data_IF_840069233066
#
_entry.id   IF_840069233066
#
_cell.length_a   1.000
_cell.length_b   1.000
_cell.length_c   1.000
_cell.angle_alpha   90.00
_cell.angle_beta   90.00
_cell.angle_gamma   90.00
#
_symmetry.space_group_name_H-M   'P 1'
#
loop_
_entity.id
_entity.type
_entity.pdbx_description
1 polymer ?
#
# COMPACT_ATOMS: atom_id res chain seq x y z
N UNK A 1 -10.35 1.05 24.61
CA UNK A 1 -8.64 0.05 24.19
C UNK A 1 -9.22 -1.41 24.08
N UNK A 2 -9.91 -2.16 25.40
CA UNK A 2 -10.44 -3.20 25.30
C UNK A 2 -11.32 -3.62 24.17
N UNK A 3 -11.79 -2.78 23.77
CA UNK A 3 -12.91 -2.92 22.06
C UNK A 3 -12.15 -3.02 21.10
N UNK A 4 -11.15 -1.98 20.73
CA UNK A 4 -9.79 -1.85 19.86
C UNK A 4 -9.50 -3.13 19.39
N UNK A 5 -8.62 -3.58 20.91
CA UNK A 5 -8.06 -4.79 21.02
C UNK A 5 -8.64 -6.17 20.37
N UNK A 6 -10.37 -6.55 20.77
CA UNK A 6 -11.26 -6.91 20.55
C UNK A 6 -11.11 -7.46 18.97
N UNK A 7 -11.84 -6.37 18.45
CA UNK A 7 -12.02 -6.24 16.84
C UNK A 7 -10.60 -6.56 16.21
N UNK A 8 -9.24 -5.67 16.14
CA UNK A 8 -7.80 -6.10 16.12
C UNK A 8 -7.89 -8.06 15.75
N UNK A 9 -8.24 -8.39 17.17
CA UNK A 9 -7.52 -9.68 17.13
C UNK A 9 -9.12 -10.43 16.39
N UNK A 10 -10.42 -10.46 16.10
CA UNK A 10 -11.03 -10.79 15.35
C UNK A 10 -10.75 -10.53 13.97
N UNK A 11 -10.35 -9.55 12.99
CA UNK A 11 -9.88 -9.20 11.96
C UNK A 11 -8.61 -9.91 11.59
N UNK A 12 -7.77 -10.43 12.51
CA UNK A 12 -6.35 -11.05 12.63
C UNK A 12 -6.71 -12.36 12.66
N UNK A 13 -7.28 -13.35 13.33
CA UNK A 13 -8.51 -14.30 13.18
C UNK A 13 -9.39 -14.69 12.14
N UNK A 14 -10.10 -13.42 11.46
CA UNK A 14 -10.42 -13.84 9.72
C UNK A 14 -9.35 -13.58 8.80
N UNK A 15 -8.53 -12.82 8.94
CA UNK A 15 -7.44 -12.80 7.74
C UNK A 15 -6.96 -14.07 8.15
N UNK A 16 -6.42 -14.86 8.94
CA UNK A 16 -5.55 -15.89 9.02
C UNK A 16 -6.67 -17.57 8.44
N UNK A 17 -7.97 -17.16 8.70
CA UNK A 17 -8.29 -17.90 7.83
C UNK A 17 -8.51 -18.22 6.52
N UNK A 18 -8.79 -16.99 6.21
CA UNK A 18 -9.14 -16.59 4.73
C UNK A 18 -8.17 -16.64 3.35
N UNK A 19 -7.03 -16.14 4.15
CA UNK A 19 -5.27 -15.93 3.33
C UNK A 19 -4.88 -16.34 4.34
N UNK A 20 -4.11 -17.26 3.93
CA UNK A 20 -3.24 -18.27 4.95
C UNK A 20 -1.77 -17.74 4.91
N UNK A 21 -1.50 -17.25 3.48
CA UNK A 21 -0.47 -16.76 3.20
C UNK A 21 0.00 -15.57 3.62
N UNK A 22 -0.84 -14.75 4.13
CA UNK A 22 -0.73 -13.65 5.12
C UNK A 22 0.64 -13.18 5.93
N UNK A 23 1.49 -12.34 5.68
CA UNK A 23 3.19 -12.18 5.93
C UNK A 23 3.14 -10.68 6.75
N UNK A 24 2.05 -9.89 6.63
CA UNK A 24 2.30 -8.53 7.41
C UNK A 24 1.13 -7.75 7.61
N UNK A 25 1.03 -6.90 8.36
CA UNK A 25 -0.42 -6.30 8.63
C UNK A 25 0.28 -4.66 8.09
N UNK A 26 -1.26 -4.24 7.99
CA UNK A 26 -1.24 -2.44 7.50
C UNK A 26 -2.37 -2.00 7.99
N UNK A 27 -2.49 -0.57 8.29
CA UNK A 27 -3.45 -0.18 8.78
C UNK A 27 -4.03 0.93 7.46
N UNK A 28 -5.18 0.75 7.84
CA UNK A 28 -6.27 1.83 6.49
C UNK A 28 -6.21 3.17 7.20
N UNK A 29 -6.07 4.54 6.39
CA UNK A 29 -6.58 5.76 6.80
C UNK A 29 -5.10 6.05 8.17
N UNK A 30 -4.20 5.90 8.12
CA UNK A 30 -3.06 5.85 9.19
C UNK A 30 -3.74 5.84 10.80
N UNK A 31 -4.99 4.71 10.76
CA UNK A 31 -5.26 4.34 11.97
C UNK A 31 -4.47 4.32 13.13
N UNK A 32 -3.20 3.92 12.85
CA UNK A 32 -1.93 3.88 14.28
C UNK A 32 -1.76 5.10 14.20
N UNK A 33 -2.33 6.23 13.84
CA UNK A 33 -1.72 7.78 14.33
C UNK A 33 -2.61 8.43 15.71
N UNK A 34 -4.42 7.51 16.03
CA UNK A 34 -4.65 7.90 16.71
C UNK A 34 -4.22 8.15 17.79
N UNK A 35 -3.02 7.21 18.59
CA UNK A 35 -2.86 7.56 19.48
C UNK A 35 -1.41 6.56 19.51
N UNK A 36 -0.01 6.91 20.43
CA UNK A 36 0.71 5.79 20.68
C UNK A 36 0.17 4.55 21.40
N UNK A 37 -0.60 4.39 22.11
CA UNK A 37 -1.41 2.84 22.54
C UNK A 37 -1.64 2.60 21.28
N UNK A 38 -2.74 3.10 20.65
CA UNK A 38 -3.32 1.76 19.47
C UNK A 38 -2.15 1.36 18.59
N UNK A 39 -0.84 2.51 18.41
CA UNK A 39 0.28 2.26 18.05
C UNK A 39 0.60 0.91 18.07
N UNK A 40 1.50 0.94 19.65
CA UNK A 40 1.75 -0.50 20.39
C UNK A 40 0.95 -1.26 20.57
N UNK A 41 -0.19 -1.21 20.49
CA UNK A 41 -1.37 -2.37 20.17
C UNK A 41 -1.08 -3.18 19.11
N UNK A 42 -1.25 -2.59 18.02
CA UNK A 42 -1.08 -2.57 16.50
C UNK A 42 -0.09 -3.75 16.32
N UNK A 43 1.67 -3.08 16.93
CA UNK A 43 2.69 -3.91 16.76
C UNK A 43 2.79 -4.92 17.89
N UNK A 44 2.24 -4.98 18.59
CA UNK A 44 2.28 -6.04 19.72
C UNK A 44 1.10 -7.02 18.88
N UNK A 45 -0.11 -7.15 18.58
CA UNK A 45 -0.03 -7.81 17.69
C UNK A 45 -0.19 -8.26 16.75
N UNK A 46 0.57 -7.51 15.74
CA UNK A 46 1.30 -8.07 14.78
C UNK A 46 2.44 -9.07 15.29
N UNK A 47 3.50 -8.75 16.01
CA UNK A 47 4.38 -9.99 16.16
C UNK A 47 3.65 -10.98 17.19
N UNK A 48 2.48 -11.08 17.87
CA UNK A 48 2.03 -12.13 18.24
C UNK A 48 1.95 -12.70 17.55
N UNK A 49 1.39 -12.29 16.05
CA UNK A 49 0.98 -13.25 14.81
C UNK A 49 1.77 -13.78 14.40
N UNK A 50 3.02 -13.51 14.62
CA UNK A 50 4.47 -13.82 13.58
C UNK A 50 4.69 -12.99 12.24
N UNK A 51 3.63 -12.02 12.19
CA UNK A 51 3.33 -11.20 10.91
C UNK A 51 4.11 -9.83 10.80
N UNK A 52 5.60 -9.35 9.59
CA UNK A 52 5.82 -8.22 9.74
C UNK A 52 5.23 -6.81 9.84
N UNK A 53 5.92 -6.18 10.58
CA UNK A 53 5.49 -4.76 10.84
C UNK A 53 6.37 -3.58 9.79
N UNK A 54 5.73 -3.56 8.59
CA UNK A 54 6.62 -2.80 7.78
C UNK A 54 7.43 -1.49 8.14
N UNK A 55 6.84 -0.83 9.01
CA UNK A 55 7.43 0.46 9.35
C UNK A 55 8.53 0.23 10.23
N UNK A 56 9.36 -1.43 10.79
CA UNK A 56 10.25 -1.59 11.45
C UNK A 56 10.74 -1.85 9.74
N UNK A 57 10.92 -2.35 9.15
CA UNK A 57 12.00 -2.64 7.65
C UNK A 57 12.73 -1.42 7.31
N UNK A 58 12.87 -0.57 8.17
CA UNK A 58 13.50 0.95 7.20
C UNK A 58 13.73 1.41 5.96
N UNK A 59 11.67 1.49 5.37
CA UNK A 59 11.36 1.84 4.43
C UNK A 59 11.56 3.19 4.04
N UNK A 60 11.83 3.42 3.00
CA UNK A 60 11.78 4.97 2.68
C UNK A 60 10.80 5.20 1.92
N UNK A 61 9.93 5.98 2.25
CA UNK A 61 8.38 6.22 1.27
C UNK A 61 8.89 7.06 -0.03
N UNK A 62 8.45 6.61 -1.22
CA UNK A 62 8.30 7.39 -2.36
C UNK A 62 7.83 8.77 -2.11
N UNK A 63 6.71 9.10 -1.12
CA UNK A 63 5.65 10.02 -1.36
C UNK A 63 5.07 9.82 -2.06
N UNK A 64 4.11 11.43 -2.43
CA UNK A 64 3.16 11.68 -3.28
C UNK A 64 3.58 12.15 -4.42
N UNK A 65 3.24 11.30 -5.60
CA UNK A 65 3.74 11.01 -6.56
C UNK A 65 2.75 12.20 -8.07
N UNK A 66 1.86 11.99 -7.82
CA UNK A 66 0.22 12.10 -8.57
C UNK A 66 -0.57 12.98 -7.94
N UNK A 67 -1.23 13.23 -8.51
CA UNK A 67 -2.79 14.37 -8.09
C UNK A 67 -4.21 12.77 -8.12
N UNK A 68 -5.51 12.70 -7.64
CA UNK A 68 -6.24 11.86 -7.98
C UNK A 68 -6.87 12.15 -9.08
N UNK A 69 -6.82 13.41 -9.59
CA UNK A 69 -7.40 13.42 -10.89
C UNK A 69 -6.84 13.28 -12.40
N UNK A 70 -5.60 13.12 -12.18
CA UNK A 70 -4.51 12.90 -13.47
C UNK A 70 -5.17 11.73 -13.80
N UNK A 71 -4.82 11.61 -15.21
CA UNK A 71 -5.46 10.66 -16.27
C UNK A 71 -3.94 9.51 -16.07
N UNK A 72 -4.20 8.19 -16.26
CA UNK A 72 -3.64 7.22 -16.51
C UNK A 72 -2.40 7.47 -17.04
N UNK A 73 -2.17 7.76 -18.06
CA UNK A 73 -1.00 8.51 -19.07
C UNK A 73 -0.39 9.21 -18.19
N UNK A 74 -0.99 9.99 -17.49
CA UNK A 74 -0.19 11.06 -16.78
C UNK A 74 0.35 10.58 -15.53
N UNK A 75 0.03 9.81 -14.97
CA UNK A 75 0.06 8.83 -13.58
C UNK A 75 1.48 8.32 -14.16
N UNK A 76 1.28 7.72 -14.77
CA UNK A 76 2.69 6.86 -15.83
C UNK A 76 3.65 7.76 -15.75
N UNK A 77 3.60 8.71 -16.67
CA UNK A 77 4.50 9.97 -16.83
C UNK A 77 5.54 10.08 -15.46
N UNK A 78 4.66 10.63 -15.02
CA UNK A 78 4.78 10.82 -13.25
C UNK A 78 5.36 10.29 -12.44
N UNK A 79 4.86 8.73 -11.88
CA UNK A 79 5.51 7.81 -11.77
C UNK A 79 7.03 7.19 -11.98
N UNK A 80 6.93 7.51 -13.49
CA UNK A 80 8.15 6.58 -14.28
C UNK A 80 9.40 8.20 -13.96
N UNK A 81 9.09 9.10 -14.26
CA UNK A 81 9.79 10.01 -13.42
C UNK A 81 10.25 10.02 -12.25
N UNK A 82 9.53 9.50 -11.24
CA UNK A 82 10.01 9.17 -10.17
C UNK A 82 10.45 8.31 -9.64
N UNK A 83 10.48 7.18 -10.66
CA UNK A 83 11.43 6.06 -10.31
C UNK A 83 12.69 6.17 -10.95
N UNK A 84 13.00 6.96 -11.65
CA UNK A 84 14.54 7.50 -12.16
C UNK A 84 14.90 8.50 -11.16
N UNK A 85 14.68 9.10 -9.89
CA UNK A 85 15.11 9.87 -8.97
C UNK A 85 15.50 8.83 -7.62
N UNK A 86 14.91 7.56 -7.76
CA UNK A 86 15.29 7.08 -6.50
C UNK A 86 16.91 6.32 -6.42
N UNK A 87 17.12 6.77 -5.16
CA UNK A 87 18.68 6.34 -5.08
C UNK A 87 18.90 4.59 -4.43
N UNK A 88 19.71 4.21 -4.14
CA UNK A 88 19.63 2.91 -3.59
C UNK A 88 19.11 2.95 -1.97
N UNK A 89 18.06 1.83 -2.38
CA UNK A 89 17.61 1.65 -0.81
C UNK A 89 16.33 0.90 -0.50
N UNK A 90 15.98 0.41 0.56
CA UNK A 90 14.30 -0.44 0.29
C UNK A 90 13.18 0.84 0.34
N UNK A 91 12.08 0.71 -0.86
CA UNK A 91 11.36 1.98 -1.40
C UNK A 91 10.02 1.57 -1.01
N UNK A 92 9.12 2.18 -0.41
CA UNK A 92 7.76 1.44 -0.11
C UNK A 92 6.98 2.91 -0.85
N UNK A 93 6.02 2.48 -1.76
CA UNK A 93 4.91 3.37 -2.48
C UNK A 93 3.45 2.79 -2.40
N UNK A 94 2.73 3.42 -1.94
CA UNK A 94 1.30 3.05 -1.14
C UNK A 94 0.60 3.24 -2.69
N UNK A 95 -0.59 2.48 -3.23
CA UNK A 95 -1.63 2.92 -4.35
C UNK A 95 -2.82 1.90 -4.24
N UNK A 96 -3.67 2.47 -4.42
CA UNK A 96 -4.90 1.84 -4.81
C UNK A 96 -5.48 1.66 -6.23
N UNK A 97 -4.72 0.71 -6.64
CA UNK A 97 -5.25 0.30 -7.77
C UNK A 97 -6.38 -0.41 -7.86
N UNK A 98 -7.77 -0.35 -9.24
CA UNK A 98 -8.73 -0.87 -9.17
C UNK A 98 -9.04 -0.79 -10.30
N UNK A 99 -10.36 -1.85 -11.14
CA UNK A 99 -11.29 -1.27 -12.32
C UNK A 99 -12.18 -0.45 -11.97
N UNK A 100 -12.51 0.52 -13.24
CA UNK A 100 -13.56 1.19 -13.39
C UNK A 100 -14.90 0.84 -13.31
N UNK A 101 -15.31 -0.39 -12.28
CA UNK A 101 -16.69 -0.90 -12.35
C UNK A 101 -17.70 -0.52 -11.42
N UNK A 102 -18.60 -0.88 -11.63
CA UNK A 102 -20.06 -0.58 -11.10
C UNK A 102 -19.92 -0.68 -9.74
N UNK A 103 -19.53 -1.46 -9.29
CA UNK A 103 -18.76 -1.48 -7.72
C UNK A 103 -17.57 -0.85 -6.97
N UNK A 104 -16.90 -0.40 -7.92
CA UNK A 104 -15.92 0.37 -7.41
C UNK A 104 -16.26 2.19 -7.99
N UNK A 105 -17.28 2.26 -8.80
CA UNK A 105 -18.22 3.20 -8.70
C UNK A 105 -19.25 4.45 -7.89
N UNK A 106 -19.52 3.11 -6.79
CA UNK A 106 -20.22 3.15 -5.65
C UNK A 106 -19.36 3.50 -4.62
N UNK A 107 -17.87 3.32 -4.82
CA UNK A 107 -16.81 3.71 -3.37
C UNK A 107 -16.68 4.97 -3.60
N UNK A 108 -16.86 6.24 -2.72
CA UNK A 108 -16.57 7.65 -2.51
C UNK A 108 -16.89 8.06 -1.29
N UNK A 109 -16.29 9.80 -1.33
CA UNK A 109 -17.01 10.33 -0.25
C UNK A 109 -17.52 11.85 -1.08
N UNK A 110 -17.49 12.77 -0.22
CA UNK A 110 -17.47 14.54 -0.56
C UNK A 110 -16.31 14.64 -0.78
N UNK A 111 -16.00 15.60 -2.19
CA UNK A 111 -14.24 16.32 -2.27
C UNK A 111 -13.42 14.89 -2.67
N UNK A 112 -14.24 13.53 -3.08
CA UNK A 112 -13.05 12.39 -3.66
C UNK A 112 -14.39 11.41 -4.11
N UNK A 113 -15.26 11.92 -5.22
CA UNK A 113 -16.10 11.24 -5.33
C UNK A 113 -15.58 10.47 -6.94
N UNK A 114 -14.75 10.25 -7.65
CA UNK A 114 -14.02 10.01 -8.76
C UNK A 114 -13.00 8.96 -8.19
N UNK A 115 -13.37 8.18 -6.93
CA UNK A 115 -12.68 6.85 -6.68
C UNK A 115 -12.37 5.99 -7.95
N UNK A 116 -13.35 5.31 -8.55
CA UNK A 116 -13.25 4.51 -9.73
C UNK A 116 -12.62 5.13 -10.70
N UNK A 117 -12.36 6.26 -11.15
CA UNK A 117 -11.51 6.82 -12.03
C UNK A 117 -10.39 6.73 -11.70
N UNK A 118 -9.59 7.17 -10.31
CA UNK A 118 -8.43 7.07 -9.52
C UNK A 118 -7.55 5.99 -9.79
N UNK A 119 -8.72 5.37 -9.02
CA UNK A 119 -7.46 3.54 -9.57
C UNK A 119 -7.98 3.07 -10.24
N UNK A 120 -8.68 3.18 -10.98
CA UNK A 120 -8.55 2.75 -12.43
C UNK A 120 -7.27 3.07 -13.59
N UNK A 121 -6.81 4.51 -12.68
CA UNK A 121 -5.70 5.62 -13.72
C UNK A 121 -4.50 4.98 -12.91
N UNK A 122 -4.24 4.68 -11.75
CA UNK A 122 -3.32 4.21 -10.70
C UNK A 122 -2.66 2.64 -11.59
N UNK A 123 -3.71 1.61 -12.23
CA UNK A 123 -3.99 0.70 -12.63
C UNK A 123 -3.06 0.44 -14.04
N UNK A 124 -3.69 1.43 -14.76
CA UNK A 124 -2.99 2.36 -15.97
C UNK A 124 -1.84 2.47 -15.85
N UNK A 125 -1.00 3.04 -14.80
CA UNK A 125 0.03 3.76 -14.47
C UNK A 125 1.01 2.17 -13.97
N UNK A 126 0.93 1.90 -13.43
CA UNK A 126 1.52 0.50 -13.15
C UNK A 126 1.45 -0.96 -14.14
N UNK A 127 0.35 -0.83 -14.70
CA UNK A 127 0.89 -1.46 -16.13
C UNK A 127 1.43 -1.27 -17.41
N UNK A 128 1.76 0.56 -17.61
CA UNK A 128 2.60 0.98 -18.82
C UNK A 128 3.45 0.19 -18.88
N UNK A 129 3.71 0.19 -20.42
CA UNK A 129 4.87 -0.22 -20.88
C UNK A 129 6.18 0.80 -19.95
N UNK A 130 5.70 1.88 -20.27
CA UNK A 130 6.52 3.22 -19.83
C UNK A 130 7.15 3.11 -18.19
N UNK A 131 6.32 2.64 -17.46
CA UNK A 131 7.07 2.48 -16.16
C UNK A 131 7.69 0.90 -15.87
N UNK A 132 7.32 -0.14 -16.66
CA UNK A 132 7.94 -1.79 -16.83
C UNK A 132 9.32 -1.25 -17.86
N UNK A 133 10.06 -0.66 -18.35
CA UNK A 133 10.79 0.03 -18.68
C UNK A 133 11.94 0.65 -17.76
N UNK A 134 11.60 1.61 -17.28
CA UNK A 134 12.15 2.30 -16.23
C UNK A 134 12.90 1.27 -15.21
N UNK A 135 11.87 0.35 -14.54
CA UNK A 135 12.11 -0.93 -13.80
C UNK A 135 12.85 -1.29 -14.42
N UNK A 136 13.28 -1.96 -15.14
CA UNK A 136 13.65 -2.74 -15.86
C UNK A 136 15.30 -2.16 -16.57
N UNK A 137 15.55 -1.01 -16.60
CA UNK A 137 16.57 -0.31 -17.62
C UNK A 137 17.19 0.22 -15.96
N UNK A 138 16.62 0.32 -15.01
CA UNK A 138 17.33 0.50 -13.84
C UNK A 138 17.90 -0.16 -12.87
N UNK A 139 17.13 -1.38 -13.00
CA UNK A 139 17.51 -2.51 -12.53
C UNK A 139 16.28 -2.44 -10.85
N UNK A 140 15.53 -1.82 -10.84
CA UNK A 140 14.50 -1.83 -9.71
C UNK A 140 14.45 -2.93 -9.42
N UNK A 141 14.33 -3.94 -8.10
CA UNK A 141 13.83 -5.17 -7.88
C UNK A 141 12.72 -4.59 -7.10
N UNK A 142 11.40 -5.34 -7.39
CA UNK A 142 10.46 -5.40 -6.79
C UNK A 142 10.48 -6.53 -5.76
N UNK A 143 9.89 -6.27 -4.88
CA UNK A 143 9.86 -7.23 -3.61
C UNK A 143 8.79 -6.76 -3.26
N UNK A 144 8.55 -8.09 -2.02
CA UNK A 144 7.59 -8.37 -0.92
C UNK A 144 7.99 -8.52 0.71
N UNK A 145 7.10 -8.67 1.39
CA UNK A 145 7.45 -8.69 2.72
C UNK A 145 7.31 -10.58 3.32
N UNK A 146 7.41 -11.34 2.44
CA UNK A 146 7.79 -12.74 2.19
C UNK A 146 9.17 -12.60 2.59
N UNK A 147 10.04 -12.09 1.41
CA UNK A 147 11.49 -12.04 1.24
C UNK A 147 12.28 -11.03 1.61
N UNK A 148 11.58 -10.22 2.73
CA UNK A 148 11.85 -9.31 3.40
C UNK A 148 11.86 -10.19 4.41
N UNK A 149 10.95 -10.50 5.13
CA UNK A 149 11.29 -11.25 6.52
C UNK A 149 11.87 -12.15 6.65
N UNK A 150 12.42 -12.89 5.64
CA UNK A 150 14.00 -14.09 5.44
C UNK A 150 14.86 -13.64 5.26
N UNK A 151 15.06 -12.06 5.39
CA UNK A 151 16.69 -11.35 5.31
C UNK A 151 17.27 -11.45 6.67
#
# INVERSE_FOLDING_TARGET
MDEIERELRAQLALAKRHIPQVTYTWNHMGFTSVSNEVHDLVVRLTNEHGLVVPAQLGVQMVGRVYDSKDPGAVKADKLAARLETLGPGLWLHIDHAATDDPEMRAIGHLGYEWVAADRNAVLEAWTSPKVRDVITRRGIKLTNYRDLAKQ
#
